data_IF_648483018350
#
_entry.id   IF_648483018350
#
_cell.length_a   1.000
_cell.length_b   1.000
_cell.length_c   1.000
_cell.angle_alpha   90.00
_cell.angle_beta   90.00
_cell.angle_gamma   90.00
#
_symmetry.space_group_name_H-M   'P 1'
#
loop_
_entity.id
_entity.type
_entity.pdbx_description
1 polymer ?
#
# COMPACT_ATOMS: atom_id res chain seq x y z
N UNK A 1 -3.79 3.93 16.32
CA UNK A 1 -2.64 2.72 15.76
C UNK A 1 -2.31 1.53 16.64
N UNK A 2 -3.80 1.01 17.12
CA UNK A 2 -3.53 -0.12 18.21
C UNK A 2 -3.21 -1.38 17.77
N UNK A 3 -3.51 -1.54 16.58
CA UNK A 3 -2.74 -2.75 15.33
C UNK A 3 -1.27 -2.99 15.02
N UNK A 4 -0.74 -2.05 15.45
CA UNK A 4 0.75 -1.94 14.94
C UNK A 4 1.17 -1.97 16.36
N UNK A 5 0.53 -1.38 17.01
CA UNK A 5 1.54 -1.47 18.36
C UNK A 5 2.41 -2.96 18.72
N UNK A 6 3.54 -1.87 19.06
CA UNK A 6 4.74 -3.21 19.26
C UNK A 6 5.65 -3.56 17.64
N UNK A 7 5.01 -3.05 16.85
CA UNK A 7 6.03 -3.47 15.68
C UNK A 7 6.95 -2.80 15.19
N UNK A 8 7.84 -3.22 14.51
CA UNK A 8 8.99 -2.05 14.13
C UNK A 8 9.08 -2.63 12.38
N UNK A 9 9.53 -1.57 11.65
CA UNK A 9 9.98 -1.64 10.84
C UNK A 9 11.32 -2.83 10.05
N UNK A 10 11.26 -4.10 9.10
CA UNK A 10 12.40 -5.02 9.36
C UNK A 10 13.53 -3.80 9.15
N UNK A 11 13.79 -3.24 8.15
CA UNK A 11 15.55 -2.73 7.92
C UNK A 11 16.10 -0.71 8.90
N UNK A 12 14.58 -0.81 9.28
CA UNK A 12 15.23 0.75 9.79
C UNK A 12 14.97 0.46 11.67
N UNK A 13 14.30 -0.16 12.12
CA UNK A 13 13.97 -0.82 13.66
C UNK A 13 12.71 0.82 14.04
N UNK A 14 12.34 1.44 13.36
CA UNK A 14 11.29 2.55 13.30
C UNK A 14 9.97 1.72 14.00
N UNK A 15 9.52 2.31 14.48
CA UNK A 15 8.06 1.52 14.35
C UNK A 15 7.61 1.22 13.33
N UNK A 16 6.46 0.42 13.15
CA UNK A 16 5.69 -0.34 11.76
C UNK A 16 4.87 1.06 11.53
N UNK A 17 4.00 1.43 12.40
CA UNK A 17 3.32 2.50 12.26
C UNK A 17 3.09 4.10 11.56
N UNK A 18 4.28 3.88 11.47
CA UNK A 18 5.48 5.40 11.06
C UNK A 18 4.98 5.37 9.26
N UNK A 19 5.47 4.05 8.75
CA UNK A 19 5.22 3.72 7.51
C UNK A 19 3.41 4.31 7.15
N UNK A 20 2.78 3.81 7.59
CA UNK A 20 1.42 3.64 6.58
C UNK A 20 1.18 5.33 6.88
N UNK A 21 1.54 5.66 7.92
CA UNK A 21 1.34 7.51 8.51
C UNK A 21 2.10 8.28 7.31
N UNK A 22 3.04 7.92 7.15
CA UNK A 22 4.25 8.80 5.93
C UNK A 22 3.28 8.70 4.96
N UNK A 23 2.98 7.31 4.42
CA UNK A 23 2.29 7.13 2.82
C UNK A 23 1.29 7.72 3.16
N UNK A 24 0.02 7.89 4.09
CA UNK A 24 -1.00 9.07 4.04
C UNK A 24 -0.52 10.33 4.12
N UNK A 25 0.37 10.82 4.62
CA UNK A 25 0.99 12.27 4.73
C UNK A 25 1.19 12.64 3.06
N UNK A 26 2.03 11.52 2.47
CA UNK A 26 2.52 11.69 0.75
C UNK A 26 1.36 11.64 0.33
N UNK A 27 0.21 10.86 0.03
CA UNK A 27 -1.20 10.90 -0.28
C UNK A 27 -1.79 12.33 -0.63
N UNK A 28 -2.08 12.77 1.30
CA UNK A 28 -2.83 14.34 1.26
C UNK A 28 -2.41 14.89 0.45
N UNK A 29 -1.02 15.28 0.43
CA UNK A 29 -0.22 16.30 -0.28
C UNK A 29 -0.60 16.24 -1.83
N UNK A 30 -0.27 14.87 -2.33
CA UNK A 30 -0.36 14.46 -4.09
C UNK A 30 -2.28 15.05 -4.57
N UNK A 31 -2.96 14.57 -3.67
CA UNK A 31 -4.27 14.84 -3.89
C UNK A 31 -4.88 16.31 -3.72
N UNK A 32 -4.16 16.72 -2.74
CA UNK A 32 -4.95 17.89 -2.18
C UNK A 32 -4.09 19.14 -3.32
N UNK A 33 -2.91 18.58 -4.05
CA UNK A 33 -2.32 19.36 -5.28
C UNK A 33 -2.91 19.25 -6.87
N UNK A 34 -3.64 17.77 -6.38
CA UNK A 34 -4.55 17.63 -7.63
C UNK A 34 -6.24 17.76 -7.52
N UNK A 35 -6.58 18.90 -7.01
CA UNK A 35 -7.63 19.14 -6.31
C UNK A 35 -9.04 18.15 -6.51
N UNK A 36 -8.13 16.86 -5.70
CA UNK A 36 -9.49 15.91 -5.08
C UNK A 36 -10.02 17.06 -3.54
N UNK A 37 -11.53 15.86 -3.94
CA UNK A 37 -12.12 16.30 -3.12
C UNK A 37 -11.91 16.39 -1.56
N UNK A 38 -11.86 16.87 -0.49
CA UNK A 38 -11.90 16.81 0.99
C UNK A 38 -12.21 15.07 1.55
N UNK A 39 -13.27 14.75 1.02
CA UNK A 39 -14.03 13.57 1.21
C UNK A 39 -13.16 12.27 0.62
N UNK A 40 -12.65 12.45 -0.63
CA UNK A 40 -11.83 11.47 -1.47
C UNK A 40 -10.49 11.52 -0.67
N UNK A 41 -9.98 12.62 -0.12
CA UNK A 41 -8.99 12.91 0.22
C UNK A 41 -8.74 12.29 2.00
N UNK A 42 -9.40 12.46 2.53
CA UNK A 42 -9.77 11.62 3.85
C UNK A 42 -10.05 9.94 3.70
N UNK A 43 -10.58 9.41 2.96
CA UNK A 43 -10.82 8.51 2.52
C UNK A 43 -9.72 7.49 2.06
N UNK A 44 -9.04 8.51 1.45
CA UNK A 44 -7.73 7.71 0.28
C UNK A 44 -6.38 7.52 2.17
N UNK A 45 -6.84 8.44 3.00
CA UNK A 45 -6.08 8.77 4.02
C UNK A 45 -6.22 7.04 5.25
N UNK A 46 -7.37 7.27 5.28
CA UNK A 46 -7.91 6.09 6.12
C UNK A 46 -7.55 4.59 5.75
N UNK A 47 -7.18 4.65 4.42
CA UNK A 47 -7.21 3.44 3.24
C UNK A 47 -5.65 3.36 3.34
N UNK A 48 -4.85 4.17 3.46
CA UNK A 48 -3.86 4.50 3.50
C UNK A 48 -3.14 3.83 4.92
N UNK A 49 -3.69 4.36 5.56
CA UNK A 49 -3.29 3.97 7.27
C UNK A 49 -3.68 2.61 7.26
N UNK A 50 -4.27 2.09 6.94
CA UNK A 50 -4.90 1.06 7.41
C UNK A 50 -4.44 -0.50 5.98
N UNK A 51 -4.05 0.09 5.50
CA UNK A 51 -3.37 -0.68 4.29
C UNK A 51 -2.95 -2.43 4.71
N UNK A 52 -2.02 -2.43 5.80
CA UNK A 52 -1.43 -2.93 6.07
C UNK A 52 -1.74 -4.06 6.96
N UNK A 53 -2.99 -3.41 7.29
CA UNK A 53 -3.47 -4.17 8.72
C UNK A 53 -3.99 -5.92 8.92
N UNK A 54 -4.70 -5.74 7.61
CA UNK A 54 -4.88 -7.34 7.29
C UNK A 54 -3.41 -8.31 6.81
N UNK A 55 -2.65 -7.62 6.32
CA UNK A 55 -1.18 -8.43 6.52
C UNK A 55 -0.37 -8.44 7.22
N UNK A 56 -0.32 -7.76 8.60
CA UNK A 56 0.56 -7.37 9.72
C UNK A 56 -0.12 -7.66 10.84
N UNK A 57 -1.26 -7.85 11.11
CA UNK A 57 -2.24 -7.71 12.30
C UNK A 57 -3.00 -9.24 12.39
N UNK A 58 -3.63 -8.99 13.40
CA UNK A 58 -4.53 -10.07 13.19
C UNK A 58 -6.45 -10.00 12.45
N UNK A 59 -6.13 -8.40 12.16
CA UNK A 59 -7.46 -8.29 11.63
C UNK A 59 -7.69 -8.73 10.41
N UNK A 60 -8.89 -8.35 10.15
CA UNK A 60 -9.81 -9.32 8.83
C UNK A 60 -10.59 -8.16 8.19
N UNK A 61 -10.75 -8.12 6.77
CA UNK A 61 -11.34 -7.11 5.71
C UNK A 61 -12.67 -7.41 6.30
N UNK A 62 -13.38 -8.03 7.52
CA UNK A 62 -14.44 -7.98 7.66
C UNK A 62 -14.91 -7.06 8.99
N UNK A 63 -13.37 -7.11 10.21
CA UNK A 63 -13.78 -6.34 11.05
C UNK A 63 -13.07 -4.87 10.18
N UNK A 64 -12.45 -4.06 9.61
CA UNK A 64 -12.31 -2.79 8.97
C UNK A 64 -14.09 -2.82 8.09
N UNK A 65 -14.54 -3.35 7.54
CA UNK A 65 -16.10 -3.27 7.14
C UNK A 65 -16.48 -2.90 8.07
N UNK A 66 -17.11 -3.48 9.33
CA UNK A 66 -17.49 -3.36 10.43
C UNK A 66 -17.49 -1.71 11.23
N UNK A 67 -16.06 -1.43 11.29
CA UNK A 67 -15.75 -0.61 12.15
C UNK A 67 -15.46 0.53 11.12
N UNK A 68 -15.17 0.72 9.86
CA UNK A 68 -14.58 1.69 8.95
C UNK A 68 -16.18 1.94 7.63
N UNK A 69 -16.69 1.09 7.21
CA UNK A 69 -17.26 0.98 6.07
C UNK A 69 -16.57 0.15 4.82
N UNK A 70 -18.08 -0.21 4.19
CA UNK A 70 -17.62 -1.32 3.21
C UNK A 70 -16.45 -0.54 2.32
N UNK A 71 -16.67 0.56 1.59
CA UNK A 71 -15.69 1.34 0.96
C UNK A 71 -14.50 1.31 1.11
N UNK A 72 -14.51 1.75 2.41
CA UNK A 72 -12.98 1.57 3.00
C UNK A 72 -12.36 0.14 2.78
N UNK A 73 -13.43 -0.89 3.30
CA UNK A 73 -12.85 -2.24 3.33
C UNK A 73 -12.53 -2.70 1.79
N UNK A 74 -13.23 -2.09 1.05
CA UNK A 74 -12.86 -2.41 -0.20
C UNK A 74 -12.04 -2.00 -0.93
N UNK A 75 -10.74 -0.75 -0.70
CA UNK A 75 -9.68 -0.37 -0.61
C UNK A 75 -8.95 -1.00 -0.27
N UNK A 76 -8.59 -1.39 1.08
CA UNK A 76 -7.96 -2.03 1.73
C UNK A 76 -7.70 -3.29 0.99
N UNK A 77 -9.13 -3.76 0.50
CA UNK A 77 -8.75 -5.33 0.07
C UNK A 77 -7.68 -5.00 -1.62
N UNK A 78 -7.91 -4.18 -2.21
CA UNK A 78 -7.31 -4.00 -3.43
C UNK A 78 -5.79 -4.24 -3.11
N UNK A 79 -5.74 -3.48 -2.61
CA UNK A 79 -4.12 -3.21 -1.30
C UNK A 79 -3.23 -4.41 -0.68
N UNK A 80 -4.31 -5.56 -0.56
CA UNK A 80 -3.83 -6.60 0.15
C UNK A 80 -3.13 -7.65 -0.70
N UNK A 81 -2.56 -8.07 -0.36
CA UNK A 81 -1.55 -9.12 -0.94
C UNK A 81 -1.81 -10.71 -0.89
N UNK A 82 -1.74 -11.60 -2.19
CA UNK A 82 -1.94 -12.75 -1.85
C UNK A 82 -1.46 -13.45 -0.83
N UNK A 83 -2.11 -14.58 0.15
CA UNK A 83 -1.52 -15.26 1.04
C UNK A 83 -0.35 -15.97 0.10
N UNK A 84 1.02 -16.75 0.74
CA UNK A 84 2.04 -17.04 0.38
C UNK A 84 1.82 -18.46 0.34
N UNK A 85 0.45 -19.06 0.52
CA UNK A 85 0.02 -20.58 -0.32
C UNK A 85 0.06 -20.35 -1.70
N UNK A 86 -0.27 -18.98 -2.21
CA UNK A 86 -1.11 -18.89 -3.67
C UNK A 86 -0.08 -18.82 -4.50
N UNK A 87 0.29 -20.46 -5.53
CA UNK A 87 1.36 -19.98 -6.15
C UNK A 87 2.55 -19.71 -5.54
N UNK A 88 3.60 -19.12 -6.42
CA UNK A 88 5.00 -18.93 -6.29
C UNK A 88 5.03 -17.31 -6.49
N UNK A 89 6.40 -16.86 -6.08
CA UNK A 89 5.99 -15.31 -5.83
C UNK A 89 5.62 -14.25 -7.32
N UNK A 90 6.29 -14.78 -8.24
CA UNK A 90 5.77 -14.29 -9.52
C UNK A 90 4.26 -14.68 -9.67
N UNK A 91 3.47 -15.58 -9.18
CA UNK A 91 2.13 -15.70 -9.55
C UNK A 91 1.44 -14.62 -8.86
N UNK A 92 1.42 -14.63 -7.54
CA UNK A 92 1.15 -13.54 -6.68
C UNK A 92 1.84 -12.40 -7.13
N UNK A 93 2.51 -12.00 -7.81
CA UNK A 93 3.15 -10.57 -8.14
C UNK A 93 1.87 -10.68 -9.61
N UNK A 94 1.63 -11.29 -10.12
CA UNK A 94 1.01 -11.13 -11.39
C UNK A 94 -0.25 -11.08 -10.77
N UNK A 95 -1.48 -11.91 -10.08
CA UNK A 95 -2.22 -11.40 -9.43
C UNK A 95 -2.77 -10.41 -8.89
N UNK A 96 -1.81 -9.48 -7.95
CA UNK A 96 -1.50 -8.39 -7.29
C UNK A 96 -1.61 -7.17 -8.87
N UNK A 97 -1.11 -7.37 -9.49
CA UNK A 97 -0.98 -6.26 -10.67
C UNK A 97 -2.21 -6.50 -11.36
N UNK A 98 -2.95 -7.12 -11.88
CA UNK A 98 -4.36 -7.92 -12.20
C UNK A 98 -5.16 -6.78 -11.52
N UNK A 99 -5.44 -7.40 -10.11
CA UNK A 99 -6.20 -6.40 -9.25
C UNK A 99 -5.93 -4.77 -9.21
N UNK A 100 -4.75 -4.59 -8.66
CA UNK A 100 -4.43 -3.39 -8.75
C UNK A 100 -4.83 -2.06 -10.20
N UNK A 101 -4.39 -3.06 -11.40
CA UNK A 101 -4.66 -2.47 -12.28
C UNK A 101 -6.02 -1.97 -12.72
N UNK A 102 -7.57 -2.91 -12.42
CA UNK A 102 -8.34 -2.60 -12.10
C UNK A 102 -9.17 -2.00 -10.96
N UNK A 103 -8.03 -1.30 -10.17
CA UNK A 103 -8.60 -0.66 -8.98
C UNK A 103 -8.77 0.77 -9.19
N UNK A 104 -9.76 1.20 -8.27
CA UNK A 104 -10.21 2.85 -8.59
C UNK A 104 -8.64 3.44 -8.41
N UNK A 105 -8.66 4.93 -9.52
CA UNK A 105 -7.16 5.64 -9.33
C UNK A 105 -6.88 5.96 -7.51
N UNK A 106 -7.32 6.30 -6.88
CA UNK A 106 -7.38 6.53 -5.44
C UNK A 106 -6.65 5.77 -5.41
N UNK A 107 -6.58 4.23 -5.17
CA UNK A 107 -5.99 3.30 -4.41
C UNK A 107 -4.67 3.27 -5.19
N UNK A 108 -4.80 3.16 -6.72
CA UNK A 108 -3.31 2.91 -7.50
C UNK A 108 -2.79 3.95 -7.05
N UNK A 109 -2.89 5.70 -6.46
CA UNK A 109 -2.13 6.45 -6.12
C UNK A 109 -1.50 6.16 -4.78
N UNK A 110 -2.33 5.63 -4.12
CA UNK A 110 -1.67 5.18 -3.00
C UNK A 110 -0.75 3.98 -2.77
N UNK A 111 -0.99 3.00 -3.79
CA UNK A 111 0.06 1.97 -3.57
C UNK A 111 1.41 2.81 -4.11
N UNK A 112 1.31 3.44 -5.29
CA UNK A 112 2.17 4.22 -5.87
C UNK A 112 3.58 4.87 -4.86
N UNK A 113 3.01 5.70 -3.83
CA UNK A 113 3.18 6.55 -2.32
C UNK A 113 3.56 4.99 -1.82
N UNK A 114 3.01 3.72 -1.42
CA UNK A 114 3.73 2.94 -0.35
C UNK A 114 4.89 2.14 -1.17
N UNK A 115 4.75 2.23 -2.38
CA UNK A 115 6.61 1.75 -2.85
C UNK A 115 7.53 2.64 -2.87
N UNK A 116 7.09 3.93 -3.30
CA UNK A 116 7.96 4.87 -3.35
C UNK A 116 8.56 5.17 -2.06
N UNK A 117 7.66 4.91 -0.76
CA UNK A 117 8.33 4.96 0.62
C UNK A 117 9.05 3.61 0.62
N UNK A 118 8.83 2.35 0.31
CA UNK A 118 9.20 1.32 1.08
C UNK A 118 10.51 1.23 -0.02
N UNK A 119 10.43 1.83 -0.95
CA UNK A 119 11.56 2.06 -1.71
C UNK A 119 13.31 2.55 -0.94
N UNK A 120 13.03 3.70 -0.57
CA UNK A 120 14.31 4.27 0.48
C UNK A 120 14.93 3.28 0.79
N UNK A 121 13.90 2.35 2.13
CA UNK A 121 14.81 1.78 3.02
C UNK A 121 15.52 0.56 2.16
N UNK A 122 14.47 -0.54 1.05
CA UNK A 122 14.89 -1.40 0.08
C UNK A 122 15.88 -0.75 -0.48
N UNK A 123 16.48 -0.22 -1.05
CA UNK A 123 17.98 0.52 -1.97
C UNK A 123 19.04 0.85 -0.80
N UNK A 124 18.70 1.10 0.66
CA UNK A 124 19.90 1.41 1.05
C UNK A 124 20.16 0.24 2.22
N UNK A 125 19.29 -0.71 2.48
CA UNK A 125 19.65 -1.80 3.42
C UNK A 125 19.26 -3.15 2.76
N UNK A 126 19.01 -3.20 1.87
CA UNK A 126 18.98 -4.89 0.95
C UNK A 126 18.93 -4.49 -0.64
N UNK A 127 20.30 -4.00 -1.16
CA UNK A 127 20.64 -3.87 -2.12
C UNK A 127 20.47 -4.95 -3.87
N UNK A 128 20.69 -6.12 -3.02
CA UNK A 128 20.16 -7.74 -3.34
C UNK A 128 18.54 -7.94 -4.39
N UNK A 129 18.12 -7.73 -2.67
CA UNK A 129 16.42 -7.58 -3.03
C UNK A 129 16.36 -6.07 -4.09
N UNK A 130 17.23 -5.28 -4.19
CA UNK A 130 16.70 -4.06 -4.88
C UNK A 130 16.49 -4.36 -6.10
N UNK A 131 17.40 -4.79 -6.71
CA UNK A 131 17.16 -5.26 -8.12
C UNK A 131 15.88 -5.86 -8.42
N UNK A 132 15.31 -6.91 -7.68
CA UNK A 132 14.02 -7.38 -7.99
C UNK A 132 12.91 -6.47 -8.20
N UNK A 133 12.88 -5.94 -6.35
CA UNK A 133 11.99 -4.86 -6.24
C UNK A 133 12.06 -3.81 -7.34
N UNK A 134 12.74 -3.30 -7.92
CA UNK A 134 12.74 -2.67 -9.07
C UNK A 134 11.73 -3.10 -10.08
N UNK A 135 12.35 -4.34 -10.94
CA UNK A 135 11.28 -4.74 -11.65
C UNK A 135 10.00 -5.00 -11.60
N UNK A 136 10.10 -5.36 -10.32
CA UNK A 136 8.45 -5.62 -9.66
C UNK A 136 7.48 -4.31 -9.75
N UNK A 137 8.42 -3.61 -9.25
CA UNK A 137 7.71 -2.03 -8.83
C UNK A 137 7.60 -1.51 -10.83
N UNK A 138 8.06 -1.72 -11.67
CA UNK A 138 8.02 -1.13 -12.84
C UNK A 138 7.03 -1.51 -13.60
N UNK A 139 7.25 -2.93 -13.25
CA UNK A 139 6.25 -3.85 -14.13
C UNK A 139 4.36 -2.89 -13.19
N UNK A 140 4.14 -3.23 -11.63
CA UNK A 140 2.96 -2.78 -11.44
C UNK A 140 2.92 -1.13 -11.64
N UNK A 141 4.04 -0.19 -11.71
CA UNK A 141 3.66 0.64 -11.92
C UNK A 141 3.31 1.42 -13.70
N UNK A 142 3.75 0.06 -14.17
CA UNK A 142 2.98 0.29 -15.66
C UNK A 142 1.67 -0.17 -15.88
N UNK A 143 1.51 -1.12 -15.28
CA UNK A 143 0.22 -2.06 -14.99
C UNK A 143 -0.99 -1.04 -14.56
N UNK A 144 -0.52 0.16 -13.06
CA UNK A 144 -1.54 1.04 -13.31
C UNK A 144 -1.64 2.06 -13.68
N UNK A 145 -0.66 2.44 -14.91
CA UNK A 145 -0.10 3.77 -15.35
C UNK A 145 -0.19 5.02 -14.54
N UNK A 146 0.98 4.66 -13.32
CA UNK A 146 1.28 5.89 -12.42
C UNK A 146 2.57 6.05 -12.33
N UNK A 147 3.65 5.58 -13.67
CA UNK A 147 5.12 5.69 -13.69
C UNK A 147 5.35 7.39 -13.19
N UNK A 148 5.03 8.26 -13.95
CA UNK A 148 5.48 9.53 -13.66
C UNK A 148 4.94 10.01 -11.92
N UNK A 149 4.46 9.10 -11.33
CA UNK A 149 4.05 9.61 -10.04
C UNK A 149 4.84 9.29 -9.05
N UNK A 150 5.74 8.27 -9.38
CA UNK A 150 6.71 7.57 -8.82
C UNK A 150 8.11 8.59 -8.54
#
# INVERSE_FOLDING_TARGET
>A
TEMHKGQVRKYTGEPYVEHPIAVADLVEEYLDTNDYSDEDIVYAMVVAVLHDTVEDTVATIETIAEIFGEEVAKGVWFLTKAPDFVGDRAERKALCRAKLAAAPRIIQIIKTFDMKHNSLSIKQYDPKFWDLFQKETDSLLSAMKTTEIF
#
